data_IF_732373737058
#
_entry.id   IF_732373737058
#
_cell.length_a   1.000
_cell.length_b   1.000
_cell.length_c   1.000
_cell.angle_alpha   90.00
_cell.angle_beta   90.00
_cell.angle_gamma   90.00
#
_symmetry.space_group_name_H-M   'P 1'
#
loop_
_entity.id
_entity.type
_entity.pdbx_description
1 polymer ?
#
# COMPACT_ATOMS: atom_id res chain seq x y z
N UNK A 1 -7.34 2.09 1.57
CA UNK A 1 -6.24 2.96 1.82
C UNK A 1 -5.64 3.88 3.09
N UNK A 2 -4.85 3.39 3.51
CA UNK A 2 -3.94 4.01 4.54
C UNK A 2 -2.22 3.77 4.90
N UNK A 3 -1.63 4.61 5.47
CA UNK A 3 -0.53 5.08 5.55
C UNK A 3 -0.47 4.70 6.82
N UNK A 4 0.82 3.96 7.32
CA UNK A 4 1.68 4.07 9.18
C UNK A 4 2.88 3.89 8.91
N UNK A 5 3.19 5.12 10.09
CA UNK A 5 4.47 5.26 10.61
C UNK A 5 4.99 3.54 10.95
N UNK A 6 6.04 3.51 10.60
CA UNK A 6 6.49 1.80 11.19
C UNK A 6 7.94 2.21 12.41
N UNK A 7 8.12 3.12 11.94
CA UNK A 7 9.27 3.63 12.64
C UNK A 7 9.69 4.79 12.56
N UNK A 8 10.53 5.37 13.05
CA UNK A 8 10.67 7.07 12.72
C UNK A 8 11.10 7.84 11.73
N UNK A 9 11.60 6.77 10.31
CA UNK A 9 11.93 6.90 8.94
C UNK A 9 11.54 6.15 7.64
N UNK A 10 10.38 5.32 8.28
CA UNK A 10 9.39 4.86 7.46
C UNK A 10 8.35 4.87 7.30
N UNK A 11 7.49 5.05 6.15
CA UNK A 11 5.74 4.99 5.94
C UNK A 11 5.28 3.74 5.43
N UNK A 12 4.26 2.94 5.82
CA UNK A 12 4.01 1.62 5.43
C UNK A 12 2.25 1.95 4.64
N UNK A 13 2.27 2.27 3.33
CA UNK A 13 1.47 2.46 2.47
C UNK A 13 0.65 1.05 2.12
N UNK A 14 -1.21 0.44 2.46
CA UNK A 14 -1.28 -0.67 1.96
C UNK A 14 -2.52 -0.06 0.77
N UNK A 15 -2.86 -0.06 -0.65
CA UNK A 15 -3.80 -0.31 -1.00
C UNK A 15 -4.52 -1.55 -1.86
N UNK A 16 -5.72 -1.44 -2.07
CA UNK A 16 -6.48 -2.50 -3.00
C UNK A 16 -5.92 -3.07 -4.16
N UNK A 17 -5.25 -4.12 -4.43
CA UNK A 17 -5.11 -4.28 -5.73
C UNK A 17 -6.26 -3.71 -6.67
N UNK A 18 -5.39 -3.01 -7.99
CA UNK A 18 -6.36 -2.34 -8.76
C UNK A 18 -6.88 -1.23 -8.51
N UNK A 19 -6.49 -0.08 -7.46
CA UNK A 19 -6.59 0.78 -6.79
C UNK A 19 -5.58 1.61 -7.62
N UNK A 20 -5.43 2.02 -8.94
CA UNK A 20 -4.14 2.44 -9.89
C UNK A 20 -4.05 3.70 -9.43
N UNK A 21 -5.07 4.51 -8.97
CA UNK A 21 -5.22 6.34 -8.73
C UNK A 21 -4.40 6.43 -7.70
N UNK A 22 -4.74 5.60 -6.74
CA UNK A 22 -3.87 5.94 -5.16
C UNK A 22 -2.46 5.22 -5.29
N UNK A 23 -2.57 4.44 -6.12
CA UNK A 23 -0.85 3.48 -5.97
C UNK A 23 0.22 4.96 -6.78
N UNK A 24 -0.34 5.41 -7.75
CA UNK A 24 0.07 7.03 -8.55
C UNK A 24 0.40 7.52 -7.98
N UNK A 25 -0.57 7.61 -6.92
CA UNK A 25 -0.35 8.85 -5.59
C UNK A 25 0.43 9.22 -5.01
N UNK A 26 0.29 7.71 -3.93
CA UNK A 26 2.04 7.30 -3.46
C UNK A 26 3.22 7.47 -4.40
N UNK A 27 3.28 6.70 -5.43
CA UNK A 27 4.24 6.55 -5.95
C UNK A 27 4.82 7.98 -6.09
N UNK A 28 3.78 9.76 -5.88
CA UNK A 28 4.62 10.46 -6.57
C UNK A 28 4.85 11.04 -5.65
N UNK A 29 4.80 10.31 -4.29
CA UNK A 29 5.12 11.01 -3.10
C UNK A 29 6.41 10.36 -2.45
N UNK A 30 6.64 9.26 -3.88
CA UNK A 30 8.40 8.40 -3.44
C UNK A 30 8.22 7.39 -2.67
N UNK A 31 6.95 6.83 -2.56
CA UNK A 31 6.53 5.64 -2.34
C UNK A 31 7.20 4.79 -3.20
N UNK A 32 7.00 3.65 -2.48
CA UNK A 32 8.03 2.38 -3.74
C UNK A 32 7.09 0.75 -3.34
N UNK A 33 6.33 0.50 -4.17
CA UNK A 33 5.71 -0.77 -3.99
C UNK A 33 6.69 -1.94 -3.58
N UNK A 34 6.63 -2.46 -2.51
CA UNK A 34 7.42 -3.76 -2.57
C UNK A 34 7.18 -4.83 -2.06
N UNK A 35 5.85 -5.32 -2.39
CA UNK A 35 5.45 -6.60 -2.30
C UNK A 35 3.43 -6.13 -2.47
N UNK A 36 2.96 -7.32 -2.51
CA UNK A 36 1.47 -7.55 -2.59
C UNK A 36 1.41 -8.98 -1.35
N UNK A 37 0.14 -8.66 -0.65
CA UNK A 37 -0.33 -9.66 0.18
C UNK A 37 -1.47 -9.72 -0.35
N UNK A 38 -1.80 -11.02 -0.62
CA UNK A 38 -2.46 -12.21 -1.05
C UNK A 38 -3.45 -12.47 -0.16
N UNK A 39 -5.11 -12.15 -0.70
CA UNK A 39 -6.23 -12.82 -0.13
C UNK A 39 -6.08 -12.12 1.64
N UNK A 40 -6.09 -11.08 1.92
CA UNK A 40 -5.80 -10.47 3.29
C UNK A 40 -6.93 -9.64 3.44
N UNK A 41 -8.00 -9.31 2.22
CA UNK A 41 -9.42 -8.57 2.75
C UNK A 41 -10.44 -9.40 1.87
N UNK A 42 -11.04 -8.86 2.61
CA UNK A 42 -12.30 -9.85 2.09
C UNK A 42 -13.73 -8.54 2.11
N UNK A 43 -14.23 -8.69 0.58
CA UNK A 43 -15.40 -7.54 0.14
C UNK A 43 -16.25 -8.25 -0.63
N UNK A 44 -17.37 -7.88 -0.10
CA UNK A 44 -18.29 -8.01 -1.41
C UNK A 44 -17.97 -9.95 -2.08
N UNK A 45 -18.29 -10.15 -0.95
CA UNK A 45 -17.81 -11.98 -0.95
C UNK A 45 -17.11 -12.30 -1.79
N UNK A 46 -15.36 -12.33 -1.86
CA UNK A 46 -14.18 -12.22 -2.60
C UNK A 46 -13.39 -11.62 -1.85
N UNK A 47 -11.82 -12.27 -1.73
CA UNK A 47 -10.99 -11.84 -1.15
C UNK A 47 -10.31 -10.78 -1.57
N UNK A 48 -9.67 -9.81 -1.82
CA UNK A 48 -8.96 -8.55 -2.16
C UNK A 48 -7.79 -9.43 -1.76
N UNK A 49 -6.34 -8.97 -3.23
CA UNK A 49 -5.34 -8.31 -2.47
C UNK A 49 -5.09 -7.09 -2.27
N UNK A 50 -3.75 -6.78 -1.68
CA UNK A 50 -3.01 -5.46 -0.90
C UNK A 50 -2.04 -5.32 -1.63
N UNK A 51 -1.46 -4.20 -2.34
CA UNK A 51 -0.25 -3.90 -2.77
C UNK A 51 0.69 -3.01 -1.30
N UNK A 52 1.59 -3.19 -1.08
CA UNK A 52 2.25 -3.01 0.14
C UNK A 52 3.16 -1.71 -0.68
N UNK A 53 3.34 -0.39 -0.26
CA UNK A 53 4.20 0.26 -0.57
C UNK A 53 5.03 0.75 0.38
N UNK A 54 6.67 1.19 0.39
CA UNK A 54 7.25 1.80 1.77
C UNK A 54 7.73 3.17 0.74
N UNK A 55 7.76 3.89 1.94
CA UNK A 55 8.26 5.37 1.64
C UNK A 55 9.43 5.42 2.98
N UNK A 56 10.87 5.50 2.67
CA UNK A 56 12.20 5.28 3.26
C UNK A 56 12.39 6.94 3.06
N UNK A 57 12.43 7.99 4.34
CA UNK A 57 12.90 9.10 4.88
C UNK A 57 14.01 9.34 6.00
N UNK A 58 15.00 9.70 5.63
CA UNK A 58 16.18 9.63 6.52
C UNK A 58 15.90 11.43 7.03
#
# INVERSE_FOLDING_TARGET
>A
EFAREANFHTLIAQVVKGNEVSVHLLESFGFKKVGTLREIGYKFEKYLDVEVLQLIFD
#
